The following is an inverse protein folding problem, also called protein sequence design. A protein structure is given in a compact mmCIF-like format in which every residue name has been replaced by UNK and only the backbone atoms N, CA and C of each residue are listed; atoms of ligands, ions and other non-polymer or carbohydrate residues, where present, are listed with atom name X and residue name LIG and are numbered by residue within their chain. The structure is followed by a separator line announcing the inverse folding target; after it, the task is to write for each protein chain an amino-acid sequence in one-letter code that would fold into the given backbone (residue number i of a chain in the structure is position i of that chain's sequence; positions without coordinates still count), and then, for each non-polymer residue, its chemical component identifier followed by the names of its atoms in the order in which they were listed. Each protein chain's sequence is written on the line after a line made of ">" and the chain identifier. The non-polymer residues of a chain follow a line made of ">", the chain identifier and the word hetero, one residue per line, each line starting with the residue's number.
data_IF_349459536521
#
_entry.id   IF_349459536521
#
_cell.length_a   1.000
_cell.length_b   1.000
_cell.length_c   1.000
_cell.angle_alpha   90.00
_cell.angle_beta   90.00
_cell.angle_gamma   90.00
#
_symmetry.space_group_name_H-M   'P 1'
#
loop_
_entity.id
_entity.type
_entity.pdbx_description
1 polymer ?
#
# COMPACT_ATOMS: atom_id res chain seq x y z
N UNK A 1 41.43 32.01 -65.86
CA UNK A 1 41.06 30.91 -66.07
C UNK A 1 39.72 30.40 -65.09
N UNK A 2 38.83 30.46 -65.69
CA UNK A 2 37.82 29.57 -66.33
C UNK A 2 37.43 28.80 -64.81
N UNK A 3 35.65 28.81 -64.23
CA UNK A 3 34.81 27.65 -64.51
C UNK A 3 35.30 26.36 -63.14
N UNK A 4 33.94 26.21 -62.64
CA UNK A 4 32.68 25.69 -62.77
C UNK A 4 31.89 25.28 -61.31
N UNK A 5 30.98 25.66 -61.39
CA UNK A 5 29.47 25.05 -60.46
C UNK A 5 29.54 23.19 -60.27
N UNK A 6 29.36 22.75 -58.96
CA UNK A 6 28.57 22.03 -58.69
C UNK A 6 27.67 21.53 -57.08
N UNK A 7 26.37 21.77 -57.32
CA UNK A 7 25.57 21.91 -55.97
C UNK A 7 25.17 20.40 -55.95
N UNK A 8 25.74 19.63 -55.12
CA UNK A 8 24.52 18.05 -54.48
C UNK A 8 25.26 17.86 -53.16
N UNK A 9 24.59 17.14 -52.25
CA UNK A 9 23.32 16.89 -52.01
C UNK A 9 23.25 16.51 -50.30
N UNK A 10 22.21 16.56 -49.62
CA UNK A 10 21.88 16.21 -48.40
C UNK A 10 21.77 14.52 -48.43
N UNK A 11 21.77 13.64 -47.69
CA UNK A 11 21.34 12.86 -47.14
C UNK A 11 22.13 11.44 -45.90
N UNK A 12 22.50 11.71 -45.14
CA UNK A 12 22.70 10.59 -44.19
C UNK A 12 21.84 10.59 -43.21
N UNK A 13 20.45 9.87 -43.47
CA UNK A 13 19.66 8.85 -42.67
C UNK A 13 20.59 8.50 -41.35
N UNK A 14 20.35 9.18 -40.14
CA UNK A 14 20.06 8.32 -38.71
C UNK A 14 19.83 6.89 -39.04
N UNK A 15 20.52 5.91 -38.95
CA UNK A 15 19.76 4.62 -38.89
C UNK A 15 20.52 3.61 -37.73
N UNK A 16 20.29 3.99 -36.43
CA UNK A 16 20.57 3.42 -35.33
C UNK A 16 19.31 3.24 -34.21
N UNK A 17 18.32 3.76 -34.70
CA UNK A 17 17.06 3.50 -33.92
C UNK A 17 16.24 2.76 -33.64
N UNK A 18 16.21 1.20 -34.38
CA UNK A 18 15.33 0.60 -35.31
C UNK A 18 15.78 -0.61 -34.52
N UNK A 19 16.93 -0.71 -33.89
CA UNK A 19 17.48 -2.64 -33.72
C UNK A 19 17.18 -3.12 -32.58
N UNK A 20 15.90 -2.14 -31.37
CA UNK A 20 15.70 -2.50 -30.19
C UNK A 20 14.16 -2.95 -30.00
N UNK A 21 13.74 -2.63 -31.15
CA UNK A 21 12.20 -3.40 -31.41
C UNK A 21 11.89 -4.49 -32.30
N UNK A 22 12.31 -5.53 -32.12
CA UNK A 22 12.23 -6.51 -33.44
C UNK A 22 13.03 -7.80 -32.86
N UNK A 23 12.56 -8.26 -31.48
CA UNK A 23 12.43 -9.08 -30.69
C UNK A 23 11.14 -10.29 -31.11
N UNK A 24 11.54 -11.04 -31.53
CA UNK A 24 10.37 -12.18 -31.56
C UNK A 24 9.76 -12.59 -30.35
N UNK A 25 7.86 -12.79 -30.26
CA UNK A 25 7.45 -12.58 -28.74
C UNK A 25 8.52 -13.85 -27.91
N UNK A 26 9.23 -15.00 -28.73
CA UNK A 26 9.23 -16.01 -27.72
C UNK A 26 10.12 -15.26 -27.46
N UNK A 27 11.67 -14.83 -27.69
CA UNK A 27 12.33 -14.22 -26.98
C UNK A 27 12.01 -13.47 -25.65
N UNK A 28 11.35 -12.42 -25.91
CA UNK A 28 10.24 -11.49 -24.89
C UNK A 28 9.82 -12.52 -23.83
N UNK A 29 8.98 -13.03 -24.04
CA UNK A 29 8.66 -14.12 -23.36
C UNK A 29 9.29 -14.86 -22.47
N UNK A 30 10.35 -15.49 -23.12
CA UNK A 30 11.47 -16.49 -22.36
C UNK A 30 12.32 -15.18 -21.43
N UNK A 31 13.21 -14.19 -21.81
CA UNK A 31 13.44 -13.51 -21.10
C UNK A 31 12.12 -12.63 -19.63
N UNK A 32 11.17 -12.42 -19.88
CA UNK A 32 10.05 -12.19 -19.13
C UNK A 32 10.09 -13.52 -17.87
N UNK A 33 9.71 -14.75 -18.60
CA UNK A 33 9.34 -16.02 -17.87
C UNK A 33 10.60 -16.14 -16.78
N UNK A 34 12.18 -16.06 -17.38
CA UNK A 34 13.38 -16.40 -16.57
C UNK A 34 13.33 -15.53 -15.72
N UNK A 35 13.44 -13.83 -15.69
CA UNK A 35 13.49 -13.35 -14.85
C UNK A 35 12.70 -13.33 -13.78
N UNK A 36 11.26 -13.59 -13.97
CA UNK A 36 10.12 -13.68 -13.10
C UNK A 36 10.16 -14.72 -12.18
N UNK A 37 10.75 -16.14 -12.72
CA UNK A 37 11.08 -16.77 -11.83
C UNK A 37 12.29 -16.77 -11.17
N UNK A 38 13.35 -16.32 -11.80
CA UNK A 38 14.73 -16.04 -10.48
C UNK A 38 13.94 -15.25 -9.28
N UNK A 39 13.38 -14.07 -9.66
CA UNK A 39 12.69 -13.68 -8.71
C UNK A 39 11.41 -13.73 -7.21
N UNK A 40 10.96 -14.99 -8.11
CA UNK A 40 9.72 -15.71 -7.73
C UNK A 40 10.79 -16.68 -6.49
N UNK A 41 11.90 -17.52 -7.18
CA UNK A 41 12.51 -18.35 -6.71
C UNK A 41 13.70 -17.74 -5.29
N UNK A 42 14.38 -16.47 -5.56
CA UNK A 42 15.03 -15.44 -4.83
C UNK A 42 14.15 -14.78 -3.72
N UNK A 43 12.99 -14.31 -3.89
CA UNK A 43 12.20 -13.16 -3.04
C UNK A 43 10.89 -13.19 -2.38
N UNK A 44 10.71 -14.90 -3.09
CA UNK A 44 9.31 -14.45 -2.62
C UNK A 44 9.08 -15.18 -1.75
N UNK A 45 8.05 -14.75 -0.21
CA UNK A 45 7.43 -15.28 1.09
C UNK A 45 7.28 -16.75 1.14
N UNK A 46 6.39 -16.69 0.04
CA UNK A 46 5.99 -18.12 0.11
C UNK A 46 7.21 -19.26 -1.20
N UNK A 47 8.60 -18.69 -1.53
CA UNK A 47 8.98 -19.71 -2.06
C UNK A 47 9.18 -21.04 -1.83
N UNK A 48 9.33 -22.09 -0.34
CA UNK A 48 9.98 -23.04 -0.46
C UNK A 48 8.25 -24.05 -0.42
N UNK A 49 7.08 -23.76 -0.86
CA UNK A 49 6.22 -24.16 -1.03
C UNK A 49 6.23 -24.72 -2.83
N UNK A 50 7.18 -24.31 -3.59
CA UNK A 50 7.04 -24.53 -5.17
C UNK A 50 8.80 -25.45 -5.37
N UNK A 51 7.94 -25.90 -6.43
CA UNK A 51 9.56 -26.68 -6.97
C UNK A 51 9.62 -25.94 -8.58
N UNK A 52 10.48 -24.83 -8.01
CA UNK A 52 10.75 -24.16 -9.52
C UNK A 52 11.55 -24.50 -10.67
N UNK A 53 12.11 -25.44 -10.26
CA UNK A 53 12.45 -26.04 -11.34
C UNK A 53 11.49 -26.61 -12.13
N UNK A 54 10.72 -27.64 -11.68
CA UNK A 54 9.68 -28.08 -12.39
C UNK A 54 8.32 -27.19 -12.70
N UNK A 55 8.41 -26.26 -11.73
CA UNK A 55 7.37 -25.36 -12.41
C UNK A 55 7.72 -24.29 -13.52
N UNK A 56 8.77 -23.66 -13.27
CA UNK A 56 9.00 -23.23 -14.65
C UNK A 56 8.98 -24.11 -16.39
N UNK A 57 9.23 -25.59 -15.49
CA UNK A 57 9.44 -26.26 -17.18
C UNK A 57 7.97 -26.63 -17.17
N UNK A 58 6.86 -26.68 -16.35
CA UNK A 58 5.63 -26.45 -16.97
C UNK A 58 5.02 -25.33 -17.51
N UNK A 59 5.42 -24.47 -16.77
CA UNK A 59 5.34 -22.73 -17.32
C UNK A 59 5.31 -22.92 -19.00
N UNK A 60 7.01 -23.10 -19.25
CA UNK A 60 6.78 -23.05 -20.51
C UNK A 60 6.34 -24.18 -21.74
N UNK A 61 5.62 -25.05 -21.17
CA UNK A 61 5.23 -26.31 -21.74
C UNK A 61 3.65 -25.27 -21.99
N UNK A 62 3.36 -24.90 -21.36
CA UNK A 62 1.66 -24.06 -21.38
C UNK A 62 2.32 -22.71 -22.31
N UNK A 63 3.30 -21.90 -22.11
CA UNK A 63 3.66 -20.95 -23.15
C UNK A 63 4.22 -21.27 -24.52
N UNK A 64 4.18 -21.91 -25.01
CA UNK A 64 4.20 -22.62 -26.39
C UNK A 64 3.18 -21.99 -27.07
N UNK A 65 1.86 -22.31 -26.40
CA UNK A 65 0.25 -21.95 -26.95
C UNK A 65 0.09 -20.10 -26.93
N UNK A 66 1.29 -19.55 -26.29
CA UNK A 66 0.93 -17.97 -26.29
C UNK A 66 1.50 -17.79 -27.93
N UNK A 67 0.77 -16.82 -28.24
CA UNK A 67 1.19 -16.33 -29.51
C UNK A 67 1.51 -14.39 -29.45
N UNK A 68 0.80 -14.15 -28.53
CA UNK A 68 1.40 -12.84 -27.38
C UNK A 68 2.03 -12.55 -26.44
N UNK A 69 2.54 -11.85 -26.03
CA UNK A 69 3.58 -11.67 -24.93
C UNK A 69 2.80 -11.20 -23.86
N UNK A 70 1.22 -10.81 -23.75
CA UNK A 70 0.08 -10.65 -22.94
C UNK A 70 -0.38 -11.78 -22.45
N UNK A 71 -0.62 -12.97 -23.26
CA UNK A 71 -1.00 -14.43 -23.04
C UNK A 71 -0.29 -15.13 -22.04
N UNK A 72 0.92 -14.47 -21.36
CA UNK A 72 1.52 -15.38 -20.27
C UNK A 72 1.18 -14.85 -18.71
N UNK A 73 0.61 -13.30 -18.99
CA UNK A 73 0.27 -13.13 -17.13
C UNK A 73 -0.84 -13.85 -16.64
N UNK A 74 -1.96 -14.51 -17.57
CA UNK A 74 -3.22 -15.38 -16.72
C UNK A 74 -1.86 -16.47 -16.34
N UNK A 75 -1.14 -17.15 -17.28
CA UNK A 75 -0.12 -18.11 -16.60
C UNK A 75 0.22 -17.77 -15.01
N UNK A 76 0.87 -16.59 -15.15
CA UNK A 76 1.27 -16.22 -13.61
C UNK A 76 0.97 -15.98 -12.44
N UNK A 77 -0.52 -15.37 -12.91
CA UNK A 77 -1.97 -15.51 -11.76
C UNK A 77 -1.96 -16.95 -11.16
N UNK A 78 -1.84 -18.05 -12.28
CA UNK A 78 -2.10 -19.33 -11.83
C UNK A 78 -1.13 -19.55 -10.61
N UNK A 79 0.26 -19.28 -11.05
CA UNK A 79 1.16 -19.23 -10.24
C UNK A 79 1.05 -18.71 -8.86
N UNK A 80 0.64 -17.57 -8.25
CA UNK A 80 0.05 -16.66 -7.41
C UNK A 80 -1.12 -17.48 -6.53
N UNK A 81 -2.04 -18.03 -7.53
CA UNK A 81 -3.07 -18.93 -6.79
C UNK A 81 -2.64 -20.64 -6.54
N UNK A 82 -1.79 -20.69 -6.77
CA UNK A 82 -1.09 -22.40 -6.37
C UNK A 82 -0.43 -21.79 -5.14
N UNK A 83 0.57 -20.51 -4.72
CA UNK A 83 1.04 -20.23 -3.65
C UNK A 83 -0.01 -20.00 -2.48
N UNK A 84 -1.21 -19.27 -3.17
CA UNK A 84 -1.99 -18.85 -2.21
C UNK A 84 -1.31 -17.11 -1.75
N UNK A 85 -0.93 -16.81 -2.84
CA UNK A 85 -0.39 -15.11 -2.52
C UNK A 85 -1.00 -14.22 -3.20
N UNK A 86 -2.14 -13.85 -1.78
CA UNK A 86 -3.19 -12.95 -2.70
C UNK A 86 -2.42 -11.20 -2.95
N UNK A 87 -1.52 -10.97 -2.62
CA UNK A 87 -0.86 -9.69 -2.40
C UNK A 87 0.54 -9.00 -3.44
N UNK A 88 0.88 -10.11 -4.24
CA UNK A 88 1.76 -10.41 -5.31
C UNK A 88 0.35 -9.64 -6.44
N UNK A 89 1.45 -9.45 -7.33
CA UNK A 89 0.56 -9.19 -8.91
C UNK A 89 1.35 -8.65 -9.59
N UNK A 90 1.16 -8.79 -10.85
CA UNK A 90 1.75 -8.18 -12.29
C UNK A 90 0.89 -6.57 -12.62
N UNK A 91 1.73 -5.78 -12.79
CA UNK A 91 1.45 -4.68 -13.85
C UNK A 91 1.91 -4.99 -15.10
N UNK A 92 0.64 -4.81 -16.04
CA UNK A 92 1.23 -4.65 -17.82
C UNK A 92 0.11 -4.10 -18.37
N UNK A 93 0.48 -3.01 -19.22
CA UNK A 93 -0.51 -2.71 -20.26
C UNK A 93 -1.57 -1.65 -19.46
N UNK A 94 -1.94 -1.76 -18.31
CA UNK A 94 -2.97 -0.88 -17.35
C UNK A 94 -3.45 -1.97 -17.01
N UNK A 95 -3.29 -3.11 -17.15
CA UNK A 95 -4.03 -4.02 -16.63
C UNK A 95 -3.40 -4.99 -15.17
N UNK A 96 -3.83 -5.12 -14.40
CA UNK A 96 -3.48 -6.00 -12.80
C UNK A 96 -3.93 -7.19 -13.04
N UNK A 97 -2.90 -8.33 -12.80
CA UNK A 97 -2.43 -9.98 -12.86
C UNK A 97 -2.30 -9.93 -11.73
N UNK A 98 -3.37 -10.79 -10.42
CA UNK A 98 -3.10 -11.18 -9.35
C UNK A 98 -3.78 -12.49 -9.47
N UNK A 99 -3.65 -12.84 -7.88
CA UNK A 99 -4.26 -14.05 -7.50
C UNK A 99 -5.73 -14.19 -7.45
N UNK A 100 -6.67 -15.32 -7.33
CA UNK A 100 -8.06 -15.20 -7.41
C UNK A 100 -8.38 -15.65 -5.76
N UNK A 101 -7.24 -15.85 -5.35
CA UNK A 101 -7.46 -16.66 -4.09
C UNK A 101 -7.32 -15.44 -3.28
N UNK A 102 -7.89 -15.19 -1.87
CA UNK A 102 -7.80 -14.50 -0.65
C UNK A 102 -8.20 -12.77 -1.05
N UNK A 103 -9.00 -12.70 -2.09
CA UNK A 103 -8.98 -11.43 -3.39
C UNK A 103 -10.41 -10.71 -2.03
N UNK A 104 -10.42 -9.86 -1.91
CA UNK A 104 -11.73 -8.95 -1.73
C UNK A 104 -12.96 -8.95 -2.52
N UNK A 105 -13.82 -9.62 -1.85
CA UNK A 105 -15.31 -10.27 -2.91
C UNK A 105 -15.99 -8.61 -2.82
N UNK A 106 -15.50 -7.93 -3.85
CA UNK A 106 -16.86 -6.79 -4.04
C UNK A 106 -18.33 -6.77 -3.76
N UNK A 107 -18.77 -8.02 -3.62
CA UNK A 107 -19.86 -8.79 -3.26
C UNK A 107 -20.47 -8.25 -2.17
N UNK A 108 -19.54 -8.53 -1.30
CA UNK A 108 -19.78 -8.75 0.13
C UNK A 108 -18.83 -7.31 0.72
N UNK A 109 -18.53 -6.45 -0.07
CA UNK A 109 -18.24 -4.77 0.50
C UNK A 109 -19.53 -4.35 0.90
N UNK A 110 -19.62 -3.86 1.78
CA UNK A 110 -20.72 -2.76 2.16
C UNK A 110 -21.19 -1.94 1.58
N UNK A 111 -22.13 -1.57 1.50
CA UNK A 111 -23.09 -0.61 0.25
C UNK A 111 -22.55 1.12 0.39
N UNK A 112 -22.56 1.23 1.89
CA UNK A 112 -22.41 2.23 2.38
C UNK A 112 -20.80 2.54 1.90
N UNK A 113 -19.67 1.99 2.12
CA UNK A 113 -18.49 1.79 1.57
C UNK A 113 -18.54 2.26 0.07
N UNK A 114 -18.70 1.01 -0.79
CA UNK A 114 -18.61 0.84 -2.28
C UNK A 114 -19.03 2.91 -2.55
N UNK A 115 -20.15 2.87 -2.05
CA UNK A 115 -20.82 4.24 -2.52
C UNK A 115 -20.10 5.09 -2.21
N UNK A 116 -19.26 5.55 -1.23
CA UNK A 116 -18.27 6.33 -0.73
C UNK A 116 -16.60 6.34 -1.39
N UNK A 117 -16.66 5.17 -1.66
CA UNK A 117 -15.18 4.81 -2.82
C UNK A 117 -15.76 5.29 -3.88
N UNK A 118 -16.71 5.10 -4.24
CA UNK A 118 -17.36 5.42 -5.82
C UNK A 118 -17.46 7.43 -6.11
N UNK A 119 -18.00 7.80 -4.69
CA UNK A 119 -17.81 8.99 -5.04
C UNK A 119 -16.27 10.00 -5.46
N UNK A 120 -15.67 9.14 -4.85
CA UNK A 120 -14.54 9.62 -4.77
C UNK A 120 -13.80 10.46 -3.99
N UNK A 121 -14.62 10.65 -3.01
CA UNK A 121 -14.39 11.24 -1.01
C UNK A 121 -12.63 11.62 -1.12
N UNK A 122 -12.51 13.24 -0.71
CA UNK A 122 -11.12 13.01 -0.40
C UNK A 122 -10.86 12.53 0.39
N UNK A 123 -8.98 12.20 -0.18
CA UNK A 123 -8.33 11.36 0.43
C UNK A 123 -8.21 11.62 1.58
N UNK A 124 -7.84 12.83 2.58
CA UNK A 124 -8.02 13.19 3.74
C UNK A 124 -9.47 14.07 4.01
N UNK A 125 -9.50 13.70 5.30
CA UNK A 125 -10.88 14.55 5.77
C UNK A 125 -10.85 15.15 7.43
N UNK A 126 -10.94 16.39 7.81
CA UNK A 126 -10.18 16.79 9.21
C UNK A 126 -11.66 17.06 9.67
N UNK A 127 -12.11 16.79 10.88
CA UNK A 127 -13.68 17.39 11.23
C UNK A 127 -13.59 17.49 12.81
N UNK A 128 -13.65 18.49 13.28
CA UNK A 128 -14.56 18.71 15.00
C UNK A 128 -15.81 18.15 15.20
N UNK A 129 -15.85 17.21 16.08
CA UNK A 129 -17.30 16.60 16.62
C UNK A 129 -17.16 16.84 17.94
N UNK A 130 -17.88 18.18 17.97
CA UNK A 130 -17.80 18.59 19.44
C UNK A 130 -16.54 19.22 20.00
N UNK A 131 -16.05 18.38 21.11
CA UNK A 131 -15.00 18.29 21.69
C UNK A 131 -13.48 17.20 21.13
N UNK A 132 -14.29 16.36 20.09
CA UNK A 132 -13.68 15.56 19.63
C UNK A 132 -12.72 15.58 18.03
N UNK A 133 -11.63 15.20 17.77
CA UNK A 133 -11.63 15.34 16.59
C UNK A 133 -11.42 13.97 15.94
N UNK A 134 -11.67 14.57 14.40
CA UNK A 134 -12.06 13.46 13.92
C UNK A 134 -10.90 13.61 12.61
N UNK A 135 -10.59 12.52 12.21
CA UNK A 135 -9.49 12.52 10.66
C UNK A 135 -9.83 11.31 10.02
N UNK A 136 -10.10 11.46 8.48
CA UNK A 136 -9.90 10.14 7.82
C UNK A 136 -8.81 9.83 7.06
N UNK A 137 -8.20 8.75 6.78
CA UNK A 137 -6.74 8.75 6.23
C UNK A 137 -7.38 7.54 5.36
N UNK A 138 -7.62 7.88 3.95
CA UNK A 138 -7.72 7.07 3.31
C UNK A 138 -6.75 6.49 2.41
N UNK A 139 -6.95 5.84 1.19
CA UNK A 139 -6.12 5.61 0.63
C UNK A 139 -4.95 6.31 -0.18
N UNK A 140 -3.49 6.38 -0.03
CA UNK A 140 -2.48 7.39 -0.21
C UNK A 140 -1.48 6.54 -1.74
N UNK A 141 -1.63 7.13 -2.80
CA UNK A 141 -0.55 6.89 -3.75
C UNK A 141 0.12 7.82 -4.16
N UNK A 142 1.03 8.47 -3.32
CA UNK A 142 2.00 9.53 -3.63
C UNK A 142 3.25 8.86 -3.51
N UNK A 143 4.10 9.01 -4.63
CA UNK A 143 5.31 8.51 -5.05
C UNK A 143 6.27 8.22 -3.86
N UNK A 144 7.39 7.27 -3.78
CA UNK A 144 8.59 7.31 -3.44
C UNK A 144 9.49 8.53 -3.64
N UNK A 145 9.14 9.45 -4.17
CA UNK A 145 9.75 10.54 -4.14
C UNK A 145 9.98 11.12 -3.00
N UNK A 146 11.08 11.62 -1.95
CA UNK A 146 10.95 12.45 -0.72
C UNK A 146 10.47 13.68 -0.53
N UNK A 147 10.37 14.50 -1.60
CA UNK A 147 9.48 15.54 -1.54
C UNK A 147 8.07 15.57 -1.49
N UNK A 148 7.77 14.18 -2.61
CA UNK A 148 6.34 14.03 -2.49
C UNK A 148 5.73 13.40 -1.26
N UNK A 149 6.59 12.48 -0.95
CA UNK A 149 6.07 12.30 0.34
C UNK A 149 5.87 12.94 1.77
N UNK A 150 6.72 13.73 1.90
CA UNK A 150 7.54 15.18 2.48
C UNK A 150 5.88 15.61 2.28
N UNK A 151 5.39 16.35 1.51
CA UNK A 151 4.52 17.08 0.78
C UNK A 151 3.02 16.74 1.54
N UNK A 152 2.55 15.39 0.76
CA UNK A 152 1.55 14.54 1.50
C UNK A 152 1.63 14.61 2.88
N UNK A 153 2.62 14.09 3.41
CA UNK A 153 2.57 13.95 5.27
C UNK A 153 2.16 15.63 5.22
N UNK A 154 3.18 16.72 4.83
CA UNK A 154 2.81 17.87 5.76
C UNK A 154 0.98 18.17 5.35
N UNK A 155 0.35 18.17 4.65
CA UNK A 155 -0.54 18.04 4.29
C UNK A 155 -1.52 17.48 5.26
N UNK A 156 -1.62 16.58 5.85
CA UNK A 156 -2.34 15.80 6.78
C UNK A 156 -2.37 16.40 8.42
N UNK A 157 -1.02 16.53 8.46
CA UNK A 157 -0.40 17.49 9.32
C UNK A 157 -1.09 18.96 9.52
N UNK A 158 -0.78 19.28 8.92
CA UNK A 158 -1.58 20.62 8.50
C UNK A 158 -2.56 20.71 9.16
N UNK A 159 -3.64 19.94 8.56
CA UNK A 159 -5.27 19.61 8.83
C UNK A 159 -5.72 19.34 10.47
N UNK A 160 -4.62 18.34 10.64
CA UNK A 160 -5.10 18.12 12.40
C UNK A 160 -4.14 19.40 13.21
N UNK A 161 -3.60 20.30 12.41
CA UNK A 161 -3.59 21.45 13.65
C UNK A 161 -4.41 22.51 13.05
N UNK A 162 -5.33 22.40 11.90
CA UNK A 162 -5.78 23.66 11.80
C UNK A 162 -7.44 23.38 13.31
N UNK A 163 -7.40 22.46 13.46
CA UNK A 163 -8.72 21.77 13.92
C UNK A 163 -7.94 21.46 15.80
N UNK A 164 -6.63 21.39 15.91
CA UNK A 164 -6.41 21.00 17.48
C UNK A 164 -6.71 22.00 18.26
N UNK A 165 -6.75 21.72 19.42
CA UNK A 165 -7.01 22.69 20.32
C UNK A 165 -6.76 21.68 21.62
N UNK A 166 -6.59 22.53 22.66
CA UNK A 166 -5.78 21.90 24.03
C UNK A 166 -6.87 21.11 24.71
N UNK A 167 -8.30 21.29 24.69
CA UNK A 167 -9.30 20.71 24.99
C UNK A 167 -10.17 19.70 24.54
N UNK A 168 -9.29 19.41 23.30
CA UNK A 168 -9.94 18.01 22.57
C UNK A 168 -9.61 16.81 23.52
N UNK A 169 -10.71 16.32 23.83
CA UNK A 169 -10.83 14.59 24.62
C UNK A 169 -9.85 13.72 24.15
N UNK A 170 -10.51 13.77 22.81
CA UNK A 170 -9.66 12.59 22.21
C UNK A 170 -9.95 12.68 20.57
N UNK A 171 -9.64 11.74 19.87
CA UNK A 171 -9.77 11.43 18.34
C UNK A 171 -9.69 10.08 17.87
N UNK A 172 -10.91 10.46 16.79
CA UNK A 172 -11.43 9.51 15.61
C UNK A 172 -10.35 9.27 14.43
N UNK A 173 -9.48 8.13 14.62
CA UNK A 173 -8.96 8.22 13.17
C UNK A 173 -9.72 6.76 12.08
N UNK A 174 -9.72 7.20 11.16
CA UNK A 174 -11.05 6.61 10.23
C UNK A 174 -9.72 6.25 9.17
N UNK A 175 -10.46 4.63 8.83
CA UNK A 175 -9.30 3.93 8.13
C UNK A 175 -10.08 2.94 7.61
N UNK A 176 -11.55 3.16 7.50
CA UNK A 176 -12.62 2.12 6.70
C UNK A 176 -12.31 2.68 5.46
N UNK A 177 -11.58 3.63 4.58
CA UNK A 177 -11.69 3.39 3.17
C UNK A 177 -10.43 3.61 3.46
N UNK A 178 -9.59 3.34 3.68
CA UNK A 178 -7.96 2.91 3.46
C UNK A 178 -7.55 1.12 2.98
N UNK A 179 -7.66 1.08 1.96
CA UNK A 179 -6.90 0.23 1.16
C UNK A 179 -5.75 -0.20 0.85
N UNK A 180 -4.81 0.59 1.45
CA UNK A 180 -3.84 1.05 1.31
C UNK A 180 -2.72 2.10 0.17
N UNK A 181 -1.75 1.49 0.06
CA UNK A 181 -0.81 2.05 -1.04
C UNK A 181 0.51 2.83 0.03
N UNK A 182 1.13 4.26 -0.27
CA UNK A 182 2.42 4.46 0.44
C UNK A 182 1.91 4.75 1.39
N UNK A 183 2.44 3.92 3.29
CA UNK A 183 2.15 4.39 4.47
C UNK A 183 3.03 5.16 4.88
N UNK A 184 4.51 5.93 4.25
CA UNK A 184 5.24 6.33 4.62
C UNK A 184 4.67 8.03 5.08
N UNK A 185 4.01 8.48 3.66
CA UNK A 185 3.17 10.12 3.94
C UNK A 185 1.87 9.49 5.23
N UNK A 186 0.85 8.85 4.98
CA UNK A 186 0.02 8.56 6.22
C UNK A 186 0.47 8.70 7.28
N UNK A 187 1.98 7.74 8.11
CA UNK A 187 2.03 7.85 9.18
C UNK A 187 2.85 8.53 9.63
N UNK A 188 3.42 9.33 8.48
CA UNK A 188 4.45 10.76 8.74
C UNK A 188 3.20 11.94 8.98
N UNK A 189 2.30 11.84 8.62
CA UNK A 189 1.39 13.05 8.55
C UNK A 189 0.57 12.27 10.04
N UNK A 190 0.11 11.61 10.38
CA UNK A 190 -0.44 11.24 11.67
C UNK A 190 0.61 11.22 13.06
N UNK A 191 1.54 11.28 13.05
CA UNK A 191 3.13 11.06 13.87
C UNK A 191 2.75 11.94 15.27
N UNK A 192 1.80 12.73 15.22
CA UNK A 192 1.21 13.79 16.34
C UNK A 192 0.50 12.56 17.43
N UNK A 193 0.44 11.36 17.16
CA UNK A 193 -0.41 10.67 17.54
C UNK A 193 0.78 9.60 17.74
N UNK A 194 1.39 8.96 17.35
CA UNK A 194 2.71 8.25 17.69
C UNK A 194 3.55 8.01 18.49
N UNK A 195 4.02 7.08 19.21
CA UNK A 195 4.66 7.43 20.56
C UNK A 195 6.27 6.75 19.12
N UNK A 196 6.90 7.39 19.66
CA UNK A 196 8.99 7.62 18.97
C UNK A 196 9.04 6.11 19.52
N UNK A 197 9.51 5.64 18.18
CA UNK A 197 10.08 3.80 18.14
C UNK A 197 10.05 3.30 17.05
N UNK A 198 9.76 1.79 17.44
CA UNK A 198 9.27 0.56 16.02
C UNK A 198 7.82 0.52 16.49
N UNK A 199 7.32 1.01 15.48
CA UNK A 199 5.90 0.74 15.31
C UNK A 199 5.57 -0.50 14.49
N UNK A 200 6.00 -1.15 13.90
CA UNK A 200 6.20 -2.47 13.07
C UNK A 200 7.22 -2.84 12.20
N UNK A 201 7.46 -4.40 11.83
CA UNK A 201 9.03 -5.06 11.53
C UNK A 201 7.98 -5.94 10.48
N UNK A 202 9.03 -6.19 9.27
CA UNK A 202 8.73 -7.63 8.22
C UNK A 202 10.00 -8.20 8.72
N UNK A 203 9.31 -9.58 8.08
CA UNK A 203 10.19 -10.81 8.85
C UNK A 203 10.20 -11.65 7.58
N UNK A 204 11.16 -11.57 6.94
CA UNK A 204 11.29 -12.37 5.28
C UNK A 204 11.64 -13.85 5.80
N UNK A 205 11.87 -14.32 4.42
CA UNK A 205 11.65 -16.02 4.73
C UNK A 205 12.61 -16.55 5.65
N UNK A 206 13.57 -15.56 5.43
CA UNK A 206 15.37 -15.92 5.85
C UNK A 206 15.66 -15.43 7.61
N UNK A 207 14.47 -15.38 7.88
CA UNK A 207 14.06 -14.69 9.35
C UNK A 207 14.84 -13.29 9.39
N UNK A 208 15.52 -12.39 8.57
CA UNK A 208 16.03 -11.19 8.31
C UNK A 208 14.91 -10.40 8.78
N UNK A 209 15.15 -9.08 9.74
CA UNK A 209 14.24 -8.62 10.26
C UNK A 209 14.97 -7.12 9.94
N UNK A 210 13.38 -6.01 9.59
CA UNK A 210 13.37 -4.67 8.96
C UNK A 210 12.58 -3.98 9.60
N UNK A 211 13.07 -3.09 10.50
CA UNK A 211 12.08 -2.06 11.39
C UNK A 211 11.55 -0.97 10.53
N UNK A 212 10.45 -0.55 10.74
CA UNK A 212 9.50 0.85 10.48
C UNK A 212 9.16 1.29 11.72
N UNK A 213 9.95 2.95 12.00
CA UNK A 213 10.05 3.11 12.85
C UNK A 213 9.85 4.67 12.66
N UNK A 214 9.53 5.71 14.02
CA UNK A 214 9.17 7.05 14.16
C UNK A 214 10.68 7.47 14.96
N UNK A 215 11.21 8.53 14.74
CA UNK A 215 12.06 9.43 15.44
C UNK A 215 11.62 11.13 15.22
N UNK A 216 11.19 11.61 16.28
CA UNK A 216 10.66 12.86 15.99
C UNK A 216 9.23 12.94 15.60
N UNK A 217 10.04 13.15 13.88
CA UNK A 217 9.02 13.91 12.77
C UNK A 217 9.80 13.00 11.50
N UNK A 218 10.82 11.90 11.95
CA UNK A 218 10.81 11.48 10.71
C UNK A 218 10.72 9.95 10.77
N UNK A 219 10.07 9.12 9.66
CA UNK A 219 10.09 7.78 9.67
C UNK A 219 11.26 6.88 8.82
N UNK A 220 11.05 6.30 9.81
CA UNK A 220 12.20 5.52 9.40
C UNK A 220 12.54 4.45 8.78
N UNK A 221 12.80 3.69 7.09
CA UNK A 221 12.44 2.58 7.11
C UNK A 221 14.81 1.10 7.54
N UNK A 222 14.34 0.37 8.66
CA UNK A 222 16.08 0.36 9.39
C UNK A 222 16.76 1.94 9.54
N UNK A 223 17.29 2.26 9.26
CA UNK A 223 18.77 3.15 9.25
C UNK A 223 18.82 4.52 8.17
N UNK A 224 17.54 4.14 6.56
CA UNK A 224 17.12 4.75 6.22
C UNK A 224 16.15 5.78 6.66
N UNK A 225 16.37 6.96 6.60
CA UNK A 225 15.03 7.95 6.69
C UNK A 225 14.39 8.01 5.59
N UNK A 226 13.07 7.98 5.42
CA UNK A 226 12.54 7.78 4.40
C UNK A 226 11.81 8.96 3.89
N UNK A 227 11.22 9.74 5.19
CA UNK A 227 10.29 11.42 5.16
C UNK A 227 10.49 11.87 5.98
N UNK A 228 10.07 13.06 6.21
CA UNK A 228 10.15 13.97 7.63
C UNK A 228 9.54 15.02 7.56
N UNK A 229 8.33 15.29 7.99
CA UNK A 229 7.75 15.98 8.57
C UNK A 229 8.50 17.91 8.30
N UNK A 230 8.48 19.03 7.97
CA UNK A 230 8.64 20.27 7.94
C UNK A 230 8.32 20.82 9.25
N UNK A 231 9.06 21.31 10.55
CA UNK A 231 7.54 21.86 11.10
C UNK A 231 7.25 23.06 11.36
N UNK A 232 5.96 22.96 11.05
CA UNK A 232 5.40 24.44 11.70
C UNK A 232 4.43 24.13 12.86
N UNK A 233 3.81 22.70 12.97
CA UNK A 233 3.24 22.46 14.20
C UNK A 233 2.39 21.14 14.19
N UNK A 234 3.21 20.37 15.67
CA UNK A 234 3.06 19.03 15.95
C UNK A 234 2.83 18.73 17.22
N UNK A 235 1.43 18.98 17.47
CA UNK A 235 0.89 18.57 18.57
C UNK A 235 1.31 17.41 19.43
N UNK A 236 1.82 16.96 20.59
CA UNK A 236 2.12 16.21 21.03
C UNK A 236 0.88 15.65 21.94
N UNK A 237 0.11 14.06 21.13
CA UNK A 237 -1.20 13.39 21.43
C UNK A 237 -1.15 12.28 21.60
N UNK A 238 0.11 11.87 22.16
CA UNK A 238 0.51 10.77 22.34
C UNK A 238 -0.19 9.92 24.00
N UNK A 239 -0.70 11.09 24.76
CA UNK A 239 -1.46 10.91 25.87
C UNK A 239 -3.38 10.80 25.72
N UNK A 240 -3.20 11.36 24.52
CA UNK A 240 -4.83 11.17 23.87
C UNK A 240 -5.37 10.13 23.95
N UNK A 241 -6.97 9.54 24.50
CA UNK A 241 -7.62 8.64 23.61
C UNK A 241 -7.95 8.67 22.13
N UNK A 242 -7.62 7.90 21.44
CA UNK A 242 -7.84 7.58 20.22
C UNK A 242 -8.61 6.02 19.75
N UNK A 243 -9.82 6.35 18.79
CA UNK A 243 -10.80 5.24 18.14
C UNK A 243 -10.54 5.34 17.09
N UNK A 244 -9.74 4.19 16.64
CA UNK A 244 -9.68 3.36 15.48
C UNK A 244 -10.66 3.14 14.88
N UNK A 245 -11.11 3.51 13.20
CA UNK A 245 -12.25 2.92 12.48
C UNK A 245 -11.59 1.70 11.54
N UNK A 246 -12.10 0.69 11.56
CA UNK A 246 -11.68 -0.55 10.28
C UNK A 246 -12.57 -0.67 9.78
N UNK A 247 -12.81 -1.41 8.48
CA UNK A 247 -13.36 -2.02 7.79
C UNK A 247 -13.08 -2.96 7.02
N UNK A 248 -13.67 -3.81 6.03
CA UNK A 248 -13.43 -5.06 5.33
C UNK A 248 -11.96 -4.11 4.20
N UNK A 249 -12.59 -3.11 3.94
CA UNK A 249 -11.27 -2.23 3.10
C UNK A 249 -9.95 -2.20 3.35
N UNK A 250 -10.59 -1.80 4.75
CA UNK A 250 -8.93 -1.24 5.26
C UNK A 250 -7.99 -2.24 4.92
N UNK A 251 -7.09 -2.06 4.48
CA UNK A 251 -6.49 -3.28 3.42
C UNK A 251 -4.11 -2.61 3.31
N UNK A 252 -3.84 -3.94 3.26
CA UNK A 252 -1.94 -3.15 3.28
C UNK A 252 -1.83 -2.45 3.72
N UNK A 253 -0.82 -0.97 3.39
CA UNK A 253 -0.57 -0.15 3.90
C UNK A 253 -1.48 0.72 4.99
N UNK A 254 -2.94 0.58 4.85
CA UNK A 254 -3.95 1.02 5.95
C UNK A 254 -3.67 0.30 7.29
N UNK A 255 -3.92 -1.66 7.00
CA UNK A 255 -3.42 -1.96 8.04
C UNK A 255 -2.36 -1.86 8.82
N UNK A 256 -0.87 -1.53 7.67
CA UNK A 256 -0.19 -1.12 8.77
C UNK A 256 -0.03 0.24 9.42
N UNK A 257 -1.03 0.85 9.14
CA UNK A 257 -1.14 2.13 9.72
C UNK A 257 -2.08 1.90 11.45
N UNK A 258 -3.22 1.47 10.95
CA UNK A 258 -3.73 0.34 12.15
C UNK A 258 -2.86 0.24 13.35
N UNK A 259 -1.47 -0.77 12.70
CA UNK A 259 -0.91 -1.69 13.39
C UNK A 259 0.15 -0.24 14.49
N UNK A 260 0.47 0.70 13.80
CA UNK A 260 0.85 1.39 14.44
C UNK A 260 0.09 2.10 15.55
N UNK A 261 -0.92 2.31 15.16
CA UNK A 261 -2.11 2.88 16.67
C UNK A 261 -2.03 1.99 17.17
N UNK A 262 -2.17 0.87 16.92
CA UNK A 262 -2.55 -0.36 18.31
C UNK A 262 -1.71 -0.77 19.08
N UNK A 263 -0.09 -0.20 18.51
CA UNK A 263 0.75 -0.35 19.91
C UNK A 263 0.78 0.86 20.92
N UNK A 264 0.02 1.68 20.94
CA UNK A 264 -0.47 2.84 21.50
C UNK A 264 -1.30 2.24 23.27
N UNK A 265 -1.42 3.16 24.16
CA UNK A 265 -2.30 2.92 25.67
C UNK A 265 -3.40 3.81 24.72
N UNK A 266 -4.38 3.53 25.53
CA UNK A 266 -5.43 4.78 25.72
C UNK A 266 -6.15 4.89 23.55
N UNK A 267 -6.23 3.12 23.48
CA UNK A 267 -6.19 3.21 22.01
C UNK A 267 -7.46 1.87 21.42
N UNK A 268 -8.28 2.41 21.31
CA UNK A 268 -9.71 1.11 20.92
C UNK A 268 -10.18 1.25 19.68
N UNK A 269 -10.45 -0.02 18.95
CA UNK A 269 -10.51 -0.19 17.60
C UNK A 269 -12.16 -0.66 17.34
N UNK A 270 -12.88 -0.19 16.44
CA UNK A 270 -14.13 0.03 16.65
C UNK A 270 -14.78 -0.82 14.84
N UNK A 271 -15.40 -1.45 14.77
CA UNK A 271 -15.69 -1.69 13.44
C UNK A 271 -15.73 -2.85 13.02
N UNK A 272 -15.01 -3.06 12.25
CA UNK A 272 -14.98 -4.73 11.04
C UNK A 272 -13.69 -5.29 11.08
N UNK A 273 -13.50 -6.12 10.95
CA UNK A 273 -12.19 -6.96 10.61
C UNK A 273 -11.64 -6.32 9.64
N UNK A 274 -9.80 -6.41 9.04
CA UNK A 274 -9.30 -5.68 8.04
C UNK A 274 -9.66 -6.55 7.49
N UNK A 275 -9.04 -6.75 5.84
CA UNK A 275 -8.95 -7.36 4.66
C UNK A 275 -7.38 -8.33 4.73
N UNK A 276 -7.08 -8.03 5.81
CA UNK A 276 -5.91 -9.33 5.58
C UNK A 276 -4.81 -9.36 4.35
N UNK A 277 -4.47 -8.46 4.38
CA UNK A 277 -3.17 -7.82 3.38
C UNK A 277 -2.08 -7.87 4.08
N UNK A 278 -1.72 -8.35 5.72
CA UNK A 278 -0.87 -8.07 6.01
C UNK A 278 0.66 -8.33 5.74
N UNK A 279 0.91 -8.67 5.09
CA UNK A 279 2.38 -8.56 4.24
C UNK A 279 3.18 -7.74 3.35
N UNK A 280 4.18 -7.38 3.33
CA UNK A 280 5.39 -6.55 2.66
C UNK A 280 5.63 -6.79 1.08
N UNK A 281 5.53 -6.55 0.57
CA UNK A 281 5.76 -6.32 -1.06
C UNK A 281 6.85 -5.17 -1.53
N UNK A 282 7.89 -5.81 -2.47
CA UNK A 282 8.44 -5.13 -3.06
C UNK A 282 8.43 -5.14 -4.42
N UNK A 283 8.48 -4.15 -5.30
CA UNK A 283 8.23 -3.54 -6.66
C UNK A 283 9.75 -3.68 -7.54
N UNK A 284 9.41 -4.88 -8.47
CA UNK A 284 10.88 -4.89 -9.17
C UNK A 284 9.74 -4.58 -10.82
N UNK A 285 10.87 -3.97 -11.47
CA UNK A 285 10.97 -3.31 -12.84
C UNK A 285 11.34 -4.44 -13.67
N UNK A 286 10.60 -5.05 -14.47
CA UNK A 286 10.50 -6.11 -15.47
C UNK A 286 11.11 -5.39 -16.98
N UNK A 287 11.34 -6.73 -17.80
CA UNK A 287 11.67 -5.54 -18.95
C UNK A 287 9.91 -5.44 -19.84
N UNK A 288 9.95 -4.44 -20.74
CA UNK A 288 8.62 -5.05 -21.83
C UNK A 288 7.99 -3.97 -20.98
N UNK A 289 7.86 -2.82 -19.77
CA UNK A 289 6.98 -1.81 -18.92
C UNK A 289 6.48 -2.58 -18.34
N UNK A 290 6.68 -3.84 -17.51
CA UNK A 290 6.34 -4.90 -16.60
C UNK A 290 6.77 -4.56 -15.55
N UNK A 291 5.56 -4.77 -14.45
CA UNK A 291 6.09 -4.37 -12.73
C UNK A 291 5.56 -5.28 -12.33
N UNK A 292 6.07 -6.39 -11.41
CA UNK A 292 6.01 -6.93 -10.36
C UNK A 292 6.24 -6.48 -8.84
N UNK A 293 4.76 -6.57 -8.44
CA UNK A 293 5.15 -6.20 -6.81
C UNK A 293 4.49 -7.67 -6.28
N UNK A 294 6.10 -8.09 -5.44
CA UNK A 294 6.03 -9.49 -5.15
C UNK A 294 5.94 -9.63 -3.87
N UNK A 295 5.55 -10.06 -2.65
CA UNK A 295 5.27 -10.51 -1.74
C UNK A 295 6.67 -11.08 -1.01
N UNK A 296 7.29 -10.75 -0.36
CA UNK A 296 8.77 -10.63 0.39
C UNK A 296 8.89 -11.32 2.10
N UNK A 297 7.71 -10.61 2.47
CA UNK A 297 8.12 -10.59 4.00
C UNK A 297 6.70 -10.40 4.71
N UNK A 298 6.31 -11.86 6.08
CA UNK A 298 5.55 -10.97 6.96
C UNK A 298 5.21 -9.69 7.74
N UNK A 299 4.36 -9.42 8.12
CA UNK A 299 4.60 -8.11 8.99
C UNK A 299 4.04 -8.48 10.42
N UNK A 300 5.04 -7.88 11.16
CA UNK A 300 4.75 -8.30 12.98
C UNK A 300 4.71 -6.77 13.17
N UNK A 301 4.02 -6.88 15.14
CA UNK A 301 4.60 -6.00 15.70
C UNK A 301 5.64 -5.98 15.99
N UNK A 302 5.90 -4.58 17.42
CA UNK A 302 7.73 -4.45 17.62
C UNK A 302 8.01 -5.94 18.84
N UNK A 303 6.87 -6.60 18.82
CA UNK A 303 7.30 -8.06 19.54
C UNK A 303 7.22 -9.01 18.93
N UNK A 304 7.61 -8.99 17.30
CA UNK A 304 7.63 -10.41 16.41
C UNK A 304 6.29 -11.10 16.20
N UNK A 305 4.92 -10.55 16.90
CA UNK A 305 3.83 -10.97 16.34
C UNK A 305 3.58 -10.86 15.25
N UNK A 306 3.22 -12.02 14.56
CA UNK A 306 2.19 -11.66 12.90
C UNK A 306 1.15 -11.86 13.34
N UNK A 307 1.21 -10.86 12.04
CA UNK A 307 -0.65 -10.46 12.20
C UNK A 307 -1.39 -11.12 10.88
N UNK A 308 -2.21 -11.71 10.55
CA UNK A 308 -3.09 -11.76 9.63
C UNK A 308 -4.03 -10.78 9.09
N UNK A 309 -4.52 -10.20 9.80
CA UNK A 309 -5.76 -9.18 9.58
C UNK A 309 -5.28 -8.21 10.88
N UNK A 310 -6.06 -7.31 11.56
CA UNK A 310 -6.50 -6.51 12.64
C UNK A 310 -7.84 -6.56 12.76
N UNK A 311 -7.86 -7.02 13.81
CA UNK A 311 -9.45 -7.44 14.59
C UNK A 311 -9.48 -6.47 15.49
N UNK A 312 -11.12 -5.57 15.60
CA UNK A 312 -11.71 -4.52 16.12
C UNK A 312 -12.05 -5.28 17.76
N UNK A 313 -11.51 -4.21 18.69
CA UNK A 313 -12.39 -4.29 19.92
C UNK A 313 -13.65 -4.50 20.13
N UNK A 314 -14.14 -3.33 19.56
CA UNK A 314 -16.00 -3.48 19.39
C UNK A 314 -15.96 -3.80 17.82
N UNK A 315 -17.00 -5.10 17.64
CA UNK A 315 -17.54 -5.31 16.30
C UNK A 315 -18.75 -4.74 16.08
N UNK A 316 -18.65 -4.22 15.14
CA UNK A 316 -19.78 -3.13 15.01
C UNK A 316 -20.08 -3.18 13.17
N UNK A 317 -20.85 -4.50 12.84
CA UNK A 317 -21.34 -4.60 11.54
C UNK A 317 -22.23 -3.66 11.33
N UNK A 318 -22.29 -3.20 9.98
CA UNK A 318 -22.64 -2.00 9.25
C UNK A 318 -22.98 -0.77 10.19
N UNK A 319 -24.22 0.53 9.50
CA UNK A 319 -24.41 1.29 10.47
C UNK A 319 -23.32 2.27 9.88
N UNK A 320 -22.48 2.32 8.72
CA UNK A 320 -21.72 3.56 8.28
C UNK A 320 -22.04 4.55 7.65
N UNK A 321 -22.03 5.52 7.73
CA UNK A 321 -22.59 7.18 7.25
C UNK A 321 -21.53 8.06 7.01
N UNK A 322 -21.02 7.65 6.00
CA UNK A 322 -20.30 8.78 5.70
C UNK A 322 -20.72 10.32 4.74
N UNK A 323 -22.33 10.42 4.60
CA UNK A 323 -22.85 11.85 4.66
C UNK A 323 -22.76 12.39 6.10
N UNK A 324 -23.54 11.95 6.95
CA UNK A 324 -23.66 12.14 8.26
C UNK A 324 -23.21 11.85 9.17
N UNK A 325 -21.60 12.24 9.51
CA UNK A 325 -20.42 11.58 10.61
C UNK A 325 -21.58 11.33 12.17
N UNK A 326 -22.70 12.08 12.29
CA UNK A 326 -23.33 11.89 13.72
C UNK A 326 -24.07 10.78 13.81
N UNK A 327 -24.24 10.10 12.57
CA UNK A 327 -25.08 9.17 12.27
C UNK A 327 -24.47 8.34 12.23
N UNK A 328 -23.19 8.24 12.33
CA UNK A 328 -22.56 6.79 11.53
C UNK A 328 -22.77 6.45 13.04
N UNK A 329 -22.79 5.11 13.22
CA UNK A 329 -23.09 4.18 14.66
C UNK A 329 -21.84 4.02 14.92
N UNK A 330 -20.55 3.26 14.29
CA UNK A 330 -19.37 3.61 14.68
C UNK A 330 -18.55 4.52 15.49
N UNK A 331 -18.70 5.85 14.25
CA UNK A 331 -18.45 7.12 15.20
C UNK A 331 -19.13 7.26 16.65
N UNK A 332 -20.61 7.23 16.48
CA UNK A 332 -21.10 7.23 17.72
C UNK A 332 -20.47 6.63 18.89
N UNK A 333 -19.98 5.40 18.86
CA UNK A 333 -19.27 4.61 19.47
C UNK A 333 -17.84 5.15 20.17
N UNK A 334 -17.43 5.58 19.52
CA UNK A 334 -16.50 5.91 19.33
C UNK A 334 -16.61 7.66 20.12
N UNK A 335 -17.38 8.48 20.15
CA UNK A 335 -17.65 9.32 20.66
C UNK A 335 -18.32 8.83 22.13
N UNK A 336 -19.17 8.26 22.23
CA UNK A 336 -19.41 7.48 23.60
C UNK A 336 -18.29 6.94 24.34
N UNK A 337 -17.17 6.57 23.63
CA UNK A 337 -15.82 5.75 25.18
C UNK A 337 -15.24 6.89 24.98
N UNK A 338 -14.63 7.76 24.15
CA UNK A 338 -13.87 8.99 24.26
C UNK A 338 -14.44 10.17 25.50
N UNK A 339 -15.73 9.83 25.61
CA UNK A 339 -16.46 10.40 26.94
C UNK A 339 -16.26 9.95 28.37
N UNK A 340 -16.90 8.46 28.49
CA UNK A 340 -17.37 8.14 29.47
C UNK A 340 -16.41 7.07 30.45
N UNK A 341 -14.99 6.54 29.20
CA UNK A 341 -13.75 6.24 30.64
C UNK A 341 -12.88 7.47 30.64
#
# INVERSE_FOLDING_TARGET
>A
MKQLTFIIGCILVITVAKAQDQRKPNDSIKVLVDSTFTLFEEHSLYSSQMDWIKRKKAFYRQAKAAHTFSEVFPMFQTIFDELQDHHSFFWFNNQKYASNYGQLDESNIRKPLMEAMEKGEAIHTVKLLGDIGYIRISQDNTSDDFGDMQKAAQQIQDMICEIHRPDIKGWILDLRLNSGGNMYPMLSGISSFLEDGTFAITIDRKNHRKSWSLSGKAIYEGEKKITELQLQCLPEMTDKKIAVLTSQVTGSSGEITALALRNRDNTIFIGEKTAGFMTSNELFRLPFNTFLLLTYAEIADNNGIVYKYIEPDIEIIEGDNFNELTKDKKIQTAINWINHE
#
